data_IF_997574491349
#
_entry.id   IF_997574491349
#
_cell.length_a   1.000
_cell.length_b   1.000
_cell.length_c   1.000
_cell.angle_alpha   90.00
_cell.angle_beta   90.00
_cell.angle_gamma   90.00
#
_symmetry.space_group_name_H-M   'P 1'
#
loop_
_entity.id
_entity.type
_entity.pdbx_description
1 polymer ?
#
# COMPACT_ATOMS: atom_id res chain seq x y z
N UNK A 1 18.84 42.84 -20.93
CA UNK A 1 19.93 41.79 -20.46
C UNK A 1 20.32 41.94 -18.99
N UNK A 2 19.02 41.40 -18.88
CA UNK A 2 19.21 40.95 -17.14
C UNK A 2 19.90 39.53 -16.74
N UNK A 3 20.60 39.64 -15.96
CA UNK A 3 21.69 38.37 -16.00
C UNK A 3 20.82 37.86 -14.62
N UNK A 4 19.89 36.96 -14.70
CA UNK A 4 19.58 36.48 -13.56
C UNK A 4 20.60 35.04 -13.24
N UNK A 5 21.13 35.22 -11.63
CA UNK A 5 21.92 34.36 -10.91
C UNK A 5 20.98 33.38 -10.65
N UNK A 6 21.24 31.84 -11.17
CA UNK A 6 20.54 30.81 -10.46
C UNK A 6 22.05 30.57 -9.12
N UNK A 7 21.13 30.52 -8.26
CA UNK A 7 22.27 30.56 -6.82
C UNK A 7 21.63 28.87 -6.50
N UNK A 8 22.41 28.20 -6.97
CA UNK A 8 22.39 26.71 -6.76
C UNK A 8 22.37 26.18 -5.34
N UNK A 9 21.00 26.14 -4.62
CA UNK A 9 21.01 25.85 -3.32
C UNK A 9 21.86 23.93 -3.59
N UNK A 10 23.09 23.69 -2.78
CA UNK A 10 23.31 22.67 -3.28
C UNK A 10 22.59 21.80 -1.36
N UNK A 11 21.51 21.00 -1.82
CA UNK A 11 21.29 20.46 -0.72
C UNK A 11 22.49 19.47 0.12
N UNK A 12 22.99 20.60 1.08
CA UNK A 12 24.07 19.69 2.14
C UNK A 12 23.30 18.24 2.40
N UNK A 13 23.16 17.13 1.99
CA UNK A 13 22.50 15.68 2.83
C UNK A 13 23.55 15.77 3.94
N UNK A 14 22.55 16.62 5.04
CA UNK A 14 23.12 16.25 6.12
C UNK A 14 23.59 15.21 6.74
N UNK A 15 24.82 14.29 6.92
CA UNK A 15 24.97 12.79 6.61
C UNK A 15 24.24 12.68 8.08
N UNK A 16 23.32 11.85 7.73
CA UNK A 16 22.29 11.13 9.46
C UNK A 16 23.82 10.63 9.60
N UNK A 17 24.12 10.91 11.05
CA UNK A 17 25.00 10.41 11.93
C UNK A 17 24.60 8.65 11.52
N UNK A 18 25.68 7.60 11.16
CA UNK A 18 25.55 6.40 10.90
C UNK A 18 25.46 6.25 12.44
N UNK A 19 24.06 5.14 12.97
CA UNK A 19 23.76 5.00 14.05
C UNK A 19 25.19 4.00 14.09
N UNK A 20 26.56 4.35 15.02
CA UNK A 20 26.96 3.42 15.09
C UNK A 20 26.97 1.91 15.48
N UNK A 21 27.19 1.23 14.18
CA UNK A 21 26.14 -0.18 14.84
C UNK A 21 26.57 -0.54 15.95
N UNK A 22 25.93 -1.36 16.90
CA UNK A 22 26.33 -1.87 18.38
C UNK A 22 25.69 -2.88 18.18
N UNK A 23 26.25 -3.97 19.27
CA UNK A 23 26.07 -4.93 19.54
C UNK A 23 25.74 -5.45 20.97
N UNK A 24 24.72 -6.23 21.51
CA UNK A 24 24.13 -6.43 22.79
C UNK A 24 24.48 -8.10 22.54
N UNK A 25 25.63 -7.88 23.86
CA UNK A 25 25.71 -9.85 24.09
C UNK A 25 25.23 -10.13 25.65
N UNK A 26 24.66 -11.22 25.67
CA UNK A 26 24.48 -12.14 26.80
C UNK A 26 25.04 -13.03 27.36
N UNK A 27 25.74 -13.18 28.37
CA UNK A 27 26.39 -14.26 28.50
C UNK A 27 26.22 -14.30 30.11
N UNK A 28 25.70 -15.89 30.48
CA UNK A 28 25.65 -16.66 31.92
C UNK A 28 26.99 -16.86 32.36
N UNK A 29 28.09 -16.10 31.56
CA UNK A 29 29.40 -16.93 32.10
C UNK A 29 30.44 -16.30 31.88
N UNK A 30 31.63 -15.88 32.73
CA UNK A 30 32.28 -14.38 32.92
C UNK A 30 31.85 -13.04 33.30
N UNK A 31 32.59 -12.25 33.68
CA UNK A 31 32.48 -11.08 33.78
C UNK A 31 33.16 -9.78 32.98
N UNK A 32 31.93 -8.78 33.46
CA UNK A 32 33.16 -7.34 32.38
C UNK A 32 34.10 -6.97 32.69
N UNK A 33 35.51 -7.59 32.02
CA UNK A 33 36.73 -6.55 31.93
C UNK A 33 37.81 -7.37 32.77
N UNK A 34 37.45 -8.64 33.17
CA UNK A 34 38.60 -9.46 33.70
C UNK A 34 39.15 -10.28 32.89
N UNK A 35 39.08 -9.99 31.35
CA UNK A 35 39.58 -10.66 30.44
C UNK A 35 41.01 -11.07 30.63
N UNK A 36 41.16 -12.53 30.55
CA UNK A 36 42.78 -12.89 30.88
C UNK A 36 42.65 -14.30 30.17
N UNK A 37 44.25 -14.91 29.52
CA UNK A 37 45.01 -15.75 28.75
C UNK A 37 44.89 -17.22 30.11
N UNK A 38 45.54 -16.11 31.09
CA UNK A 38 46.06 -17.40 32.39
C UNK A 38 44.49 -17.57 33.18
N UNK A 39 44.82 -18.74 34.01
CA UNK A 39 43.69 -19.11 34.99
C UNK A 39 43.34 -18.05 36.25
N UNK A 40 42.55 -17.67 36.39
CA UNK A 40 42.22 -16.91 37.89
C UNK A 40 41.34 -17.64 38.62
N UNK A 41 41.79 -17.76 40.25
CA UNK A 41 41.30 -18.79 40.81
C UNK A 41 39.86 -17.61 41.71
N UNK A 42 38.70 -17.68 41.43
CA UNK A 42 37.78 -17.56 42.03
C UNK A 42 36.71 -18.93 43.45
N UNK A 43 36.64 -18.55 44.37
CA UNK A 43 35.75 -19.20 45.22
C UNK A 43 36.59 -21.04 45.08
N UNK A 44 37.51 -21.44 45.05
CA UNK A 44 38.05 -23.00 44.32
C UNK A 44 37.71 -23.26 43.18
N UNK A 45 37.43 -22.29 42.05
CA UNK A 45 37.46 -23.04 40.62
C UNK A 45 38.25 -21.66 40.19
N UNK A 46 38.92 -22.15 38.64
CA UNK A 46 39.78 -21.54 37.94
C UNK A 46 39.18 -21.32 36.35
N UNK A 47 38.91 -20.10 36.11
CA UNK A 47 38.37 -19.16 35.36
C UNK A 47 39.33 -18.89 34.58
N UNK A 48 38.81 -18.92 32.96
CA UNK A 48 39.29 -18.07 31.87
C UNK A 48 38.35 -17.71 30.66
N UNK A 49 38.48 -16.25 30.30
CA UNK A 49 37.52 -15.84 29.19
C UNK A 49 38.09 -14.52 28.58
N UNK A 50 37.40 -14.17 27.38
CA UNK A 50 37.99 -13.34 26.31
C UNK A 50 37.04 -13.08 25.32
N UNK A 51 36.48 -11.69 24.69
CA UNK A 51 36.15 -11.94 23.59
C UNK A 51 37.24 -10.84 23.03
N UNK A 52 37.22 -11.67 21.55
CA UNK A 52 38.31 -10.76 20.14
C UNK A 52 37.28 -10.08 19.10
N UNK A 53 37.90 -8.78 18.94
CA UNK A 53 37.72 -8.48 17.30
C UNK A 53 38.00 -9.45 16.42
N UNK A 54 37.51 -8.77 15.00
CA UNK A 54 38.45 -9.39 14.00
C UNK A 54 39.89 -9.52 13.64
N UNK A 55 40.30 -9.02 14.04
CA UNK A 55 41.91 -8.56 14.54
C UNK A 55 42.95 -9.26 15.34
N UNK A 56 41.57 -10.16 16.26
CA UNK A 56 42.65 -10.89 16.60
C UNK A 56 42.97 -10.60 18.26
N UNK A 57 42.33 -8.86 18.73
CA UNK A 57 43.12 -8.16 19.64
C UNK A 57 41.79 -8.57 20.67
N UNK A 58 41.90 -7.94 22.11
CA UNK A 58 41.08 -7.98 22.82
C UNK A 58 39.79 -7.12 23.11
N UNK A 59 38.57 -7.34 22.82
CA UNK A 59 36.89 -6.14 22.69
C UNK A 59 36.61 -6.12 24.23
N UNK A 60 36.30 -4.86 24.40
CA UNK A 60 36.31 -4.66 25.69
C UNK A 60 34.47 -4.05 25.44
N UNK A 61 33.62 -3.91 26.37
CA UNK A 61 32.61 -3.20 26.18
C UNK A 61 32.63 -2.05 26.50
N UNK A 62 31.67 -1.55 25.72
CA UNK A 62 31.40 0.36 26.39
C UNK A 62 30.34 0.38 27.43
N UNK A 63 29.75 -0.60 27.34
CA UNK A 63 28.46 -0.77 28.96
C UNK A 63 28.55 -2.00 29.08
N UNK A 64 28.27 -2.14 30.34
CA UNK A 64 28.10 -3.43 31.08
C UNK A 64 26.93 -3.11 32.24
N UNK A 65 25.68 -4.19 31.82
CA UNK A 65 24.59 -4.20 32.94
C UNK A 65 23.81 -5.47 33.20
N UNK A 66 24.35 -5.93 34.33
CA UNK A 66 24.49 -7.40 34.88
C UNK A 66 25.24 -8.49 33.56
N UNK A 67 24.40 -9.22 33.25
CA UNK A 67 24.96 -10.37 32.47
C UNK A 67 24.76 -9.85 31.15
N UNK A 68 24.51 -8.65 30.84
CA UNK A 68 24.81 -7.71 29.38
C UNK A 68 26.31 -7.06 29.20
N UNK A 69 26.69 -7.04 27.81
CA UNK A 69 27.74 -6.24 27.21
C UNK A 69 27.67 -5.62 26.36
N UNK A 70 27.55 -4.52 26.37
CA UNK A 70 27.19 -3.88 24.75
C UNK A 70 28.65 -3.45 24.14
N UNK A 71 28.78 -3.22 23.27
CA UNK A 71 29.82 -3.52 22.07
C UNK A 71 29.47 -2.18 21.15
N UNK A 72 30.54 -1.56 20.70
CA UNK A 72 30.60 -0.27 19.58
C UNK A 72 31.12 -0.50 18.46
N UNK A 73 31.76 -2.27 18.33
CA UNK A 73 32.54 -2.42 17.49
C UNK A 73 31.88 -4.32 17.97
N UNK A 74 32.33 -4.96 16.35
CA UNK A 74 32.00 -6.73 16.29
C UNK A 74 32.49 -7.59 17.20
N UNK A 75 32.29 -8.09 17.95
CA UNK A 75 32.86 -9.32 18.33
C UNK A 75 32.74 -10.74 17.35
N UNK A 76 33.58 -10.92 17.43
CA UNK A 76 34.01 -12.34 16.43
C UNK A 76 34.88 -13.43 17.11
N UNK A 77 34.80 -13.62 18.23
CA UNK A 77 35.42 -14.60 19.05
C UNK A 77 34.91 -14.72 20.58
N UNK A 78 33.98 -15.41 21.09
CA UNK A 78 34.02 -15.49 22.50
C UNK A 78 34.58 -17.56 22.59
N UNK A 79 35.45 -16.58 23.94
CA UNK A 79 35.95 -17.91 24.63
C UNK A 79 35.57 -17.76 26.11
N UNK A 80 35.21 -18.80 26.73
CA UNK A 80 35.04 -19.31 28.15
C UNK A 80 35.61 -20.80 28.27
N UNK A 81 36.15 -20.66 29.90
CA UNK A 81 36.81 -22.09 29.90
C UNK A 81 36.86 -22.18 31.42
N UNK A 82 36.52 -23.46 32.37
CA UNK A 82 36.28 -23.24 33.90
C UNK A 82 36.48 -24.59 34.55
N UNK A 83 37.62 -24.54 35.24
CA UNK A 83 37.49 -26.22 35.95
C UNK A 83 37.77 -25.85 37.57
N UNK A 84 37.21 -27.09 38.60
CA UNK A 84 37.72 -27.18 39.80
C UNK A 84 38.42 -28.91 39.61
N UNK A 85 39.82 -28.28 40.50
CA UNK A 85 40.42 -29.40 40.16
C UNK A 85 40.24 -30.56 41.45
N UNK A 86 40.35 -31.52 41.97
CA UNK A 86 39.80 -32.95 42.61
C UNK A 86 40.61 -32.49 43.76
N UNK A 87 39.67 -32.63 45.00
CA UNK A 87 39.93 -32.52 46.45
C UNK A 87 40.48 -33.50 47.34
N UNK A 88 40.48 -34.57 46.23
CA UNK A 88 40.78 -35.74 47.21
C UNK A 88 42.10 -36.26 46.85
N UNK A 89 42.58 -37.28 47.60
CA UNK A 89 44.10 -37.55 47.29
C UNK A 89 43.85 -38.97 46.22
N UNK A 90 44.21 -39.08 44.88
CA UNK A 90 43.98 -39.66 43.64
C UNK A 90 45.49 -40.36 44.02
N UNK A 91 44.93 -41.42 43.53
CA UNK A 91 46.43 -42.67 43.50
C UNK A 91 46.46 -42.94 42.10
N UNK A 92 46.17 -41.81 41.17
CA UNK A 92 46.64 -41.54 39.55
C UNK A 92 46.25 -40.47 39.31
N UNK A 93 46.43 -40.21 37.73
CA UNK A 93 46.74 -38.62 37.53
C UNK A 93 45.03 -38.22 37.99
N UNK A 94 45.04 -36.99 38.49
CA UNK A 94 43.71 -35.83 39.47
C UNK A 94 43.56 -35.92 37.87
N UNK A 95 42.12 -36.35 37.85
CA UNK A 95 41.01 -35.32 37.11
C UNK A 95 40.82 -34.10 37.24
N UNK A 96 39.47 -33.60 36.46
CA UNK A 96 38.57 -32.28 37.20
C UNK A 96 37.25 -32.93 37.71
N UNK A 97 36.98 -32.25 39.04
CA UNK A 97 35.56 -32.59 39.67
C UNK A 97 34.83 -32.01 38.93
N UNK A 98 35.16 -30.97 38.16
CA UNK A 98 34.12 -29.84 37.33
C UNK A 98 34.88 -29.39 36.06
N UNK A 99 34.05 -29.62 35.10
CA UNK A 99 34.47 -28.89 33.89
C UNK A 99 33.39 -28.41 33.18
N UNK A 100 34.09 -27.01 32.60
CA UNK A 100 33.29 -25.93 31.65
C UNK A 100 33.88 -25.15 30.43
N UNK A 101 33.39 -25.54 29.17
CA UNK A 101 33.82 -24.61 28.49
C UNK A 101 32.71 -24.36 26.87
N UNK A 102 33.08 -23.18 26.99
CA UNK A 102 32.67 -22.61 25.18
C UNK A 102 33.29 -21.46 24.36
N UNK A 103 33.13 -22.37 23.25
CA UNK A 103 34.14 -21.45 22.09
C UNK A 103 33.47 -21.32 21.07
N UNK A 104 33.58 -19.73 20.73
CA UNK A 104 32.44 -19.47 19.64
C UNK A 104 33.43 -18.64 18.64
N UNK A 105 33.65 -18.89 17.63
CA UNK A 105 34.36 -17.96 16.62
C UNK A 105 33.77 -18.12 15.56
N UNK A 106 33.84 -17.05 14.93
CA UNK A 106 33.67 -16.10 13.19
C UNK A 106 31.85 -16.84 13.19
N UNK A 107 30.93 -15.96 14.33
CA UNK A 107 29.83 -16.23 14.38
C UNK A 107 29.14 -14.49 13.31
N UNK A 108 28.15 -15.15 13.01
CA UNK A 108 27.55 -13.83 11.82
C UNK A 108 26.49 -12.81 13.04
N UNK A 109 27.40 -11.81 12.53
CA UNK A 109 27.17 -10.37 13.58
C UNK A 109 25.67 -10.06 13.82
N UNK A 110 24.77 -10.33 12.73
CA UNK A 110 23.48 -9.65 13.34
C UNK A 110 22.85 -10.04 13.95
N UNK A 111 23.35 -11.47 14.82
CA UNK A 111 22.86 -12.28 15.76
C UNK A 111 23.03 -13.64 15.94
N UNK A 112 23.71 -14.28 16.88
CA UNK A 112 24.02 -15.79 17.33
C UNK A 112 23.70 -16.07 18.83
N UNK A 113 23.55 -17.49 18.69
CA UNK A 113 23.69 -18.36 20.24
C UNK A 113 24.42 -19.57 20.17
N UNK A 114 25.29 -19.22 20.74
CA UNK A 114 25.52 -21.09 21.90
C UNK A 114 25.50 -21.25 22.90
N UNK A 115 25.70 -22.94 23.37
CA UNK A 115 25.77 -22.85 24.64
C UNK A 115 27.03 -23.92 24.30
N UNK A 116 27.49 -23.93 25.18
CA UNK A 116 28.72 -24.91 25.86
C UNK A 116 28.34 -26.08 26.28
N UNK A 117 29.47 -26.96 26.70
CA UNK A 117 29.27 -28.36 27.35
C UNK A 117 29.72 -27.75 29.05
N UNK A 118 29.34 -28.95 30.00
CA UNK A 118 29.92 -28.92 31.34
C UNK A 118 29.75 -30.35 31.65
N UNK A 119 31.03 -30.88 32.44
CA UNK A 119 31.40 -31.80 32.70
C UNK A 119 32.11 -32.34 33.96
N UNK A 120 32.54 -33.46 34.50
CA UNK A 120 33.22 -34.06 35.53
C UNK A 120 32.69 -34.77 36.31
N UNK A 121 33.42 -34.93 37.29
CA UNK A 121 32.90 -36.04 38.54
C UNK A 121 32.12 -35.59 39.24
N UNK A 122 31.52 -34.41 39.34
CA UNK A 122 30.61 -34.33 40.35
C UNK A 122 29.18 -33.56 39.39
N UNK A 123 29.03 -33.66 38.38
CA UNK A 123 28.14 -33.42 37.35
C UNK A 123 28.32 -31.65 36.98
N UNK A 124 27.43 -31.48 35.85
CA UNK A 124 27.27 -30.36 35.54
C UNK A 124 27.10 -29.17 36.62
N UNK A 125 28.12 -28.16 36.92
CA UNK A 125 27.61 -26.99 37.33
C UNK A 125 26.79 -25.67 36.76
N UNK A 126 27.73 -25.19 35.84
CA UNK A 126 27.61 -24.08 34.82
C UNK A 126 27.90 -24.64 33.56
N UNK A 127 26.50 -24.50 32.40
CA UNK A 127 26.86 -24.67 31.33
C UNK A 127 26.95 -23.22 30.98
N UNK A 128 28.20 -22.84 30.31
CA UNK A 128 28.12 -21.24 29.85
C UNK A 128 27.41 -21.43 28.63
N UNK A 129 26.61 -20.23 28.20
CA UNK A 129 25.61 -19.61 27.14
C UNK A 129 25.98 -18.35 27.05
N UNK A 130 25.91 -18.23 25.68
CA UNK A 130 25.93 -17.02 25.24
C UNK A 130 25.14 -16.37 23.89
N UNK A 131 24.76 -15.07 23.68
CA UNK A 131 24.16 -14.77 22.82
C UNK A 131 24.18 -13.18 21.97
N UNK A 132 24.34 -12.94 20.97
CA UNK A 132 24.53 -12.03 20.19
C UNK A 132 22.99 -11.63 19.36
N UNK A 133 23.15 -9.63 19.82
CA UNK A 133 22.44 -9.40 18.85
C UNK A 133 23.03 -8.17 18.11
N UNK A 134 22.88 -7.39 17.03
CA UNK A 134 23.50 -6.49 16.43
C UNK A 134 22.07 -5.59 16.73
N UNK A 135 22.16 -3.63 16.67
CA UNK A 135 21.43 -2.98 16.29
C UNK A 135 20.67 -3.04 14.95
N UNK A 136 21.36 -3.57 14.08
CA UNK A 136 20.44 -3.53 12.48
C UNK A 136 19.90 -4.68 12.43
N UNK A 137 18.74 -4.59 13.17
CA UNK A 137 17.49 -5.41 12.80
C UNK A 137 16.29 -5.01 12.07
N UNK A 138 16.81 -3.88 11.85
CA UNK A 138 15.26 -3.53 10.68
C UNK A 138 16.27 -3.42 9.04
N UNK A 139 15.23 -4.04 8.29
CA UNK A 139 15.95 -4.11 7.03
C UNK A 139 15.49 -2.84 5.86
N UNK A 140 16.43 -2.20 5.29
CA UNK A 140 15.82 -1.33 4.73
C UNK A 140 14.83 -1.09 3.60
N UNK A 141 13.81 -0.43 3.33
CA UNK A 141 13.02 -0.53 2.15
C UNK A 141 13.53 -0.78 0.94
N UNK A 142 12.63 -1.48 0.22
CA UNK A 142 13.24 -1.13 -1.62
C UNK A 142 12.79 0.69 -2.15
N UNK A 143 13.51 0.69 -2.75
CA UNK A 143 13.35 1.96 -3.69
C UNK A 143 11.65 2.53 -3.81
N UNK A 144 10.68 1.70 -4.13
CA UNK A 144 9.81 2.09 -3.64
C UNK A 144 9.25 1.51 -2.54
N UNK A 145 9.24 2.80 -1.26
CA UNK A 145 9.14 2.93 0.24
C UNK A 145 8.12 3.78 0.31
N UNK A 146 6.99 4.00 -0.65
CA UNK A 146 5.91 4.68 0.04
C UNK A 146 4.84 3.65 0.46
N UNK A 147 3.93 4.53 1.28
CA UNK A 147 2.88 4.00 1.64
C UNK A 147 1.63 5.02 1.48
N UNK A 148 0.50 5.23 1.74
CA UNK A 148 -0.45 5.74 2.03
C UNK A 148 -1.58 5.55 2.96
N UNK A 149 -2.05 4.36 3.84
CA UNK A 149 -2.56 4.19 4.77
C UNK A 149 -1.89 3.29 5.86
N UNK A 150 -1.12 2.32 5.18
CA UNK A 150 -0.33 1.45 6.12
C UNK A 150 0.77 0.45 5.37
N UNK A 151 1.28 0.76 6.28
CA UNK A 151 2.85 -0.12 6.52
C UNK A 151 3.52 -1.08 7.06
N UNK A 152 3.57 -2.19 6.92
CA UNK A 152 3.98 -3.83 7.47
C UNK A 152 5.76 -3.72 7.87
N UNK A 153 6.11 -3.89 9.18
CA UNK A 153 7.70 -3.33 9.74
C UNK A 153 7.53 -4.83 10.53
N UNK A 154 9.14 -4.77 10.56
CA UNK A 154 9.28 -6.27 11.19
C UNK A 154 10.44 -5.98 11.82
N UNK A 155 10.90 -5.96 12.92
CA UNK A 155 12.34 -6.27 13.64
C UNK A 155 12.78 -7.85 13.20
N UNK A 156 13.81 -7.96 12.20
CA UNK A 156 14.96 -9.36 12.10
C UNK A 156 16.33 -9.71 12.96
N UNK A 157 16.68 -10.64 13.17
CA UNK A 157 17.65 -11.10 13.65
C UNK A 157 17.70 -12.23 13.98
N UNK A 158 18.13 -13.03 15.39
CA UNK A 158 18.12 -14.51 15.45
C UNK A 158 16.85 -15.00 16.87
N UNK A 159 16.85 -15.87 17.07
CA UNK A 159 16.18 -16.65 18.09
C UNK A 159 15.95 -15.82 19.52
N UNK A 160 14.74 -15.75 20.02
CA UNK A 160 15.03 -14.63 21.34
C UNK A 160 13.85 -14.24 22.01
N UNK A 161 13.91 -13.99 23.13
CA UNK A 161 13.18 -13.32 23.58
C UNK A 161 12.68 -12.29 24.32
N UNK A 162 13.73 -11.26 22.88
CA UNK A 162 13.51 -9.77 23.10
C UNK A 162 12.58 -8.95 22.76
N UNK A 163 12.08 -7.54 23.12
CA UNK A 163 10.93 -6.69 22.70
C UNK A 163 11.72 -6.27 22.14
N UNK A 164 11.10 -5.79 20.74
CA UNK A 164 11.23 -4.46 20.10
C UNK A 164 10.36 -3.44 20.01
N UNK A 165 10.46 -2.30 21.20
CA UNK A 165 9.65 -1.28 20.90
C UNK A 165 9.37 0.09 19.72
N UNK A 166 8.24 -0.01 19.24
CA UNK A 166 8.27 0.90 18.14
C UNK A 166 8.26 2.52 18.20
N UNK A 167 9.63 2.94 17.54
CA UNK A 167 9.32 4.46 17.51
C UNK A 167 9.11 5.18 15.90
N UNK A 168 8.57 6.26 15.93
CA UNK A 168 8.39 7.13 14.76
C UNK A 168 9.09 8.15 14.87
N UNK A 169 8.94 8.83 13.61
CA UNK A 169 9.11 10.84 13.67
C UNK A 169 9.15 11.24 12.31
N UNK A 170 8.13 12.19 12.03
CA UNK A 170 7.91 12.85 10.97
C UNK A 170 8.88 13.84 10.67
N UNK A 171 9.16 14.58 9.50
CA UNK A 171 10.05 15.46 8.97
C UNK A 171 11.46 15.69 9.75
N UNK A 172 12.18 14.09 10.49
CA UNK A 172 13.54 15.00 11.03
C UNK A 172 13.39 15.12 12.24
N UNK A 173 11.63 15.28 13.17
CA UNK A 173 11.62 15.37 14.38
C UNK A 173 11.89 14.79 15.66
N UNK A 174 11.59 14.84 16.96
CA UNK A 174 11.58 13.56 17.94
C UNK A 174 10.90 12.59 17.37
N UNK A 175 11.56 11.29 17.80
CA UNK A 175 10.70 10.19 17.81
C UNK A 175 10.19 10.53 19.10
N UNK A 176 8.68 9.01 18.61
CA UNK A 176 7.47 9.34 19.38
C UNK A 176 7.62 7.86 19.37
N UNK A 177 7.39 7.20 20.84
CA UNK A 177 6.79 5.65 21.03
C UNK A 177 5.23 5.53 20.58
N UNK A 178 5.59 4.58 20.01
CA UNK A 178 3.86 4.00 19.45
C UNK A 178 3.43 3.16 20.47
N UNK A 179 4.14 3.37 21.93
CA UNK A 179 3.40 2.09 23.07
C UNK A 179 3.05 0.66 22.21
N UNK A 180 3.86 -0.14 21.27
CA UNK A 180 3.74 -1.52 20.76
C UNK A 180 5.27 -2.07 20.42
N UNK A 181 5.08 -2.50 21.17
CA UNK A 181 5.95 -3.82 21.25
C UNK A 181 5.44 -5.03 20.76
N UNK A 182 6.85 -5.58 19.94
CA UNK A 182 6.73 -6.91 19.06
C UNK A 182 7.43 -7.55 19.51
N UNK A 183 7.36 -9.08 19.25
CA UNK A 183 8.32 -9.78 19.70
C UNK A 183 9.51 -10.41 18.15
N UNK A 184 9.88 -11.14 17.81
CA UNK A 184 11.11 -11.54 16.99
C UNK A 184 10.10 -11.93 15.72
N UNK A 185 10.70 -11.33 14.74
CA UNK A 185 10.12 -11.93 13.20
C UNK A 185 8.42 -11.60 13.35
N UNK A 186 7.99 -10.49 14.55
CA UNK A 186 6.24 -10.49 14.75
C UNK A 186 5.86 -9.22 13.81
N UNK A 187 5.27 -9.28 12.69
CA UNK A 187 5.15 -7.94 12.10
C UNK A 187 4.16 -6.72 13.04
N UNK A 188 5.12 -5.79 13.17
CA UNK A 188 4.23 -4.76 13.46
C UNK A 188 3.22 -3.99 12.32
N UNK A 189 1.81 -3.68 12.38
CA UNK A 189 1.21 -2.91 11.19
C UNK A 189 0.91 -1.74 11.74
N UNK A 190 2.08 0.08 11.10
CA UNK A 190 1.90 1.02 11.32
C UNK A 190 0.40 1.02 10.49
N UNK A 191 -0.49 2.04 11.41
CA UNK A 191 -1.77 2.75 11.05
C UNK A 191 -1.52 4.13 10.87
N UNK A 192 -1.28 4.81 9.61
CA UNK A 192 -1.01 6.01 9.50
C UNK A 192 -2.30 6.93 10.37
N UNK A 193 -3.53 6.99 10.23
CA UNK A 193 -4.73 7.34 10.92
C UNK A 193 -4.54 6.92 12.57
N UNK A 194 -3.67 6.63 13.35
CA UNK A 194 -3.38 6.03 14.28
C UNK A 194 -2.73 7.28 15.26
N UNK A 195 -1.18 7.25 14.34
CA UNK A 195 -0.46 8.62 14.38
C UNK A 195 0.11 9.43 14.14
N UNK A 196 -0.69 9.75 13.12
CA UNK A 196 -0.44 10.54 11.93
C UNK A 196 -1.67 11.39 11.59
N UNK A 197 -1.48 13.11 11.13
CA UNK A 197 -2.81 13.19 10.05
C UNK A 197 -3.10 13.04 9.23
N UNK A 198 -4.22 12.71 9.01
CA UNK A 198 -4.88 12.27 7.66
C UNK A 198 -4.54 13.25 6.58
N UNK A 199 -4.21 14.20 6.79
CA UNK A 199 -3.26 15.49 5.47
C UNK A 199 -1.78 15.14 5.41
N UNK A 200 -1.13 14.70 6.27
CA UNK A 200 0.09 14.30 6.49
C UNK A 200 0.73 13.76 5.59
N UNK A 201 1.84 14.63 4.09
CA UNK A 201 2.48 14.31 3.37
C UNK A 201 3.68 14.41 3.79
N UNK A 202 4.98 12.99 3.40
CA UNK A 202 6.35 13.53 3.64
C UNK A 202 6.63 12.39 4.45
N UNK A 203 7.86 12.69 4.53
CA UNK A 203 9.02 11.60 4.90
C UNK A 203 8.57 10.92 6.38
N UNK A 204 8.59 9.56 6.71
CA UNK A 204 8.69 8.60 7.96
C UNK A 204 9.63 7.78 8.18
N UNK A 205 10.40 8.01 9.74
CA UNK A 205 11.06 7.39 10.29
C UNK A 205 10.70 6.28 11.08
N UNK A 206 11.15 5.35 11.30
CA UNK A 206 11.03 4.25 11.98
C UNK A 206 12.26 3.81 12.71
N UNK A 207 11.90 3.59 13.79
CA UNK A 207 13.25 2.87 14.74
C UNK A 207 12.25 1.44 15.55
N UNK A 208 13.77 0.79 16.47
CA UNK A 208 12.88 0.18 17.70
C UNK A 208 14.01 0.59 18.72
N UNK A 209 13.50 0.63 19.85
CA UNK A 209 14.51 0.29 21.27
C UNK A 209 14.56 -1.02 21.71
N UNK A 210 15.61 -1.74 20.97
CA UNK A 210 15.89 -3.29 21.40
C UNK A 210 16.18 -3.44 23.29
N UNK A 211 14.72 -4.08 23.83
CA UNK A 211 15.41 -4.40 25.31
C UNK A 211 15.73 -6.49 25.29
N UNK A 212 16.21 -6.46 25.48
CA UNK A 212 16.75 -7.84 25.16
C UNK A 212 15.89 -8.82 26.75
N UNK A 213 16.04 -8.13 27.72
CA UNK A 213 15.71 -8.89 28.99
C UNK A 213 14.80 -7.29 29.92
N UNK A 214 13.31 -7.46 30.18
CA UNK A 214 12.55 -6.73 30.53
C UNK A 214 12.52 -6.15 31.87
N UNK A 215 13.40 -7.30 32.55
CA UNK A 215 13.82 -7.46 33.75
C UNK A 215 14.97 -6.83 34.14
N UNK A 216 15.43 -6.19 33.07
CA UNK A 216 16.95 -5.31 33.45
C UNK A 216 16.48 -4.12 32.52
N UNK A 217 17.08 -3.07 33.63
CA UNK A 217 16.95 -1.48 32.76
C UNK A 217 18.81 -0.97 32.22
N UNK A 218 18.65 -0.49 31.19
CA UNK A 218 19.78 0.34 30.79
C UNK A 218 20.71 -0.55 29.30
N UNK A 219 20.36 -1.73 29.31
CA UNK A 219 21.25 -2.56 28.17
C UNK A 219 20.80 -2.34 27.00
N UNK A 220 19.55 -1.31 26.92
CA UNK A 220 18.35 -1.26 25.87
C UNK A 220 19.50 -0.42 24.81
N UNK A 221 19.51 -0.39 23.46
CA UNK A 221 19.59 -0.01 22.16
C UNK A 221 18.86 0.22 21.09
N UNK A 222 19.17 1.50 20.75
CA UNK A 222 18.14 1.72 19.58
C UNK A 222 18.60 1.44 18.05
N UNK A 223 17.64 0.45 17.42
CA UNK A 223 18.20 0.20 16.10
C UNK A 223 18.48 1.23 14.61
N UNK A 224 19.01 0.60 13.70
CA UNK A 224 19.17 1.49 12.91
C UNK A 224 17.64 2.05 12.21
N UNK A 225 17.52 3.23 11.52
CA UNK A 225 16.80 3.66 11.06
C UNK A 225 16.32 2.87 9.96
N UNK A 226 15.09 2.94 9.55
CA UNK A 226 14.43 2.83 8.05
C UNK A 226 13.24 3.96 7.95
N UNK A 227 13.43 4.62 6.59
CA UNK A 227 12.57 5.54 6.00
C UNK A 227 11.86 5.35 4.84
N UNK A 228 10.69 5.98 5.30
CA UNK A 228 9.45 5.43 4.24
C UNK A 228 8.64 7.19 3.57
N UNK A 229 8.03 6.91 2.74
CA UNK A 229 7.44 7.98 2.04
C UNK A 229 5.54 8.00 2.64
N UNK A 230 5.17 8.63 3.20
CA UNK A 230 3.44 9.03 3.32
C UNK A 230 2.95 9.93 2.00
N UNK A 231 2.62 8.73 1.28
CA UNK A 231 1.79 9.04 -0.06
C UNK A 231 0.22 9.63 0.26
N UNK A 232 -0.84 10.67 -0.21
CA UNK A 232 -2.02 10.92 -0.09
C UNK A 232 -2.59 9.44 -1.01
N UNK A 233 -4.07 9.18 -0.17
CA UNK A 233 -4.41 7.50 -0.08
C UNK A 233 -5.14 7.58 -1.33
N UNK A 234 -5.18 6.67 -2.44
CA UNK A 234 -5.56 6.78 -3.88
C UNK A 234 -7.73 7.90 -3.43
N UNK A 235 -8.49 8.50 -4.48
CA UNK A 235 -9.23 8.69 -4.31
C UNK A 235 -10.04 7.64 -4.08
N UNK A 236 -11.11 7.46 -3.24
CA UNK A 236 -12.50 7.02 -2.97
C UNK A 236 -13.06 7.07 -4.50
N UNK A 237 -13.80 6.25 -4.95
CA UNK A 237 -15.15 6.34 -6.26
C UNK A 237 -16.67 6.07 -4.92
N UNK A 238 -16.79 7.54 -4.52
CA UNK A 238 -18.19 7.32 -4.29
C UNK A 238 -19.27 6.78 -4.47
N UNK A 239 -19.46 7.41 -5.75
CA UNK A 239 -20.57 6.86 -6.08
C UNK A 239 -20.76 6.99 -8.06
N UNK A 240 -21.77 6.28 -8.83
CA UNK A 240 -21.64 6.15 -10.01
C UNK A 240 -23.21 7.12 -9.85
N UNK A 241 -23.23 8.00 -10.75
CA UNK A 241 -24.60 8.21 -11.51
C UNK A 241 -25.42 7.28 -11.65
N UNK A 242 -26.86 7.08 -11.11
CA UNK A 242 -28.17 6.53 -11.68
C UNK A 242 -28.83 7.24 -12.76
N UNK A 243 -29.65 6.06 -13.40
CA UNK A 243 -30.25 6.49 -14.30
C UNK A 243 -29.44 6.86 -15.53
N UNK A 244 -28.56 6.09 -15.99
CA UNK A 244 -27.32 6.24 -16.84
C UNK A 244 -27.93 5.62 -18.49
N UNK A 245 -28.75 6.52 -19.04
CA UNK A 245 -29.68 6.01 -20.45
C UNK A 245 -28.63 6.68 -21.57
N UNK A 246 -28.48 6.10 -23.00
CA UNK A 246 -28.67 6.00 -23.79
C UNK A 246 -30.01 7.20 -24.54
N UNK A 247 -29.52 7.68 -25.87
CA UNK A 247 -30.48 8.98 -26.24
C UNK A 247 -31.79 8.05 -27.28
N UNK A 248 -31.19 6.99 -27.42
CA UNK A 248 -32.28 5.86 -28.16
C UNK A 248 -31.66 4.66 -27.70
N UNK A 249 -32.96 4.06 -27.95
CA UNK A 249 -32.26 2.26 -27.67
C UNK A 249 -31.68 1.43 -28.02
N UNK A 250 -31.22 2.06 -29.69
CA UNK A 250 -30.16 1.34 -30.67
C UNK A 250 -28.77 2.13 -30.71
N UNK A 251 -28.67 3.39 -29.84
CA UNK A 251 -27.42 3.91 -29.81
C UNK A 251 -26.81 4.05 -28.61
N UNK A 252 -25.11 4.04 -29.04
CA UNK A 252 -23.86 3.82 -27.71
C UNK A 252 -23.49 5.27 -27.42
N UNK A 253 -23.98 6.02 -26.98
CA UNK A 253 -23.96 7.12 -26.72
C UNK A 253 -23.99 7.68 -25.39
N UNK A 254 -24.54 6.97 -24.29
CA UNK A 254 -24.80 6.95 -23.15
C UNK A 254 -23.67 7.25 -22.32
N UNK A 255 -23.95 8.01 -21.03
CA UNK A 255 -22.48 8.94 -20.41
C UNK A 255 -23.22 8.49 -18.62
N UNK A 256 -21.98 8.52 -18.26
CA UNK A 256 -21.96 7.70 -16.41
C UNK A 256 -20.87 8.63 -16.19
N UNK A 257 -21.22 9.53 -15.08
CA UNK A 257 -20.60 10.16 -14.20
C UNK A 257 -19.87 9.41 -12.78
N UNK A 258 -18.58 9.54 -12.98
CA UNK A 258 -17.78 8.83 -11.36
C UNK A 258 -17.54 10.00 -10.08
N UNK A 259 -17.90 9.92 -9.43
CA UNK A 259 -17.59 10.95 -8.34
C UNK A 259 -16.74 10.12 -7.48
N UNK A 260 -15.92 11.20 -7.10
CA UNK A 260 -14.68 10.97 -5.92
C UNK A 260 -14.96 11.81 -5.02
N UNK A 261 -14.10 11.29 -3.56
CA UNK A 261 -13.93 11.53 -2.42
C UNK A 261 -13.07 13.37 -2.22
N UNK A 262 -11.70 12.97 -2.90
CA UNK A 262 -10.92 13.96 -3.37
C UNK A 262 -10.22 14.42 -4.99
N UNK A 263 -10.28 15.29 -5.17
CA UNK A 263 -9.78 15.89 -6.54
C UNK A 263 -7.85 14.98 -6.54
N UNK A 264 -7.42 14.56 -7.77
CA UNK A 264 -6.72 14.24 -7.83
C UNK A 264 -4.99 15.41 -8.10
N UNK A 265 -3.86 15.02 -7.36
CA UNK A 265 -2.98 15.96 -6.94
C UNK A 265 -2.38 16.34 -8.63
N UNK A 266 -1.71 17.74 -8.67
CA UNK A 266 -1.26 17.87 -9.95
C UNK A 266 0.00 16.74 -10.59
N UNK A 267 0.32 15.75 -9.63
CA UNK A 267 1.14 14.96 -10.16
C UNK A 267 0.85 13.73 -9.82
N UNK A 268 -0.26 13.27 -9.97
CA UNK A 268 -1.19 12.38 -9.54
C UNK A 268 -2.44 11.63 -10.99
N UNK A 269 -2.33 10.85 -11.17
CA UNK A 269 -3.02 10.33 -12.32
C UNK A 269 -4.14 9.18 -12.11
N UNK A 270 -5.37 8.86 -12.72
CA UNK A 270 -6.09 7.54 -12.64
C UNK A 270 -5.76 6.56 -13.99
N UNK A 271 -5.33 5.61 -13.79
CA UNK A 271 -5.05 4.44 -14.74
C UNK A 271 -6.23 3.91 -14.67
N UNK A 272 -7.24 3.75 -15.68
CA UNK A 272 -9.28 3.02 -15.62
C UNK A 272 -9.12 1.89 -17.21
N UNK A 273 -9.75 1.38 -16.79
CA UNK A 273 -10.15 -0.27 -17.45
C UNK A 273 -11.27 -0.05 -17.43
N UNK A 274 -12.05 -0.20 -18.51
CA UNK A 274 -13.54 -0.47 -18.45
C UNK A 274 -13.75 -1.44 -19.57
N UNK A 275 -14.07 -2.50 -18.85
CA UNK A 275 -14.42 -3.74 -19.54
C UNK A 275 -16.33 -3.97 -19.47
N UNK A 276 -16.94 -4.48 -20.46
CA UNK A 276 -17.84 -5.23 -20.71
C UNK A 276 -18.50 -6.36 -19.42
N UNK A 277 -19.20 -6.48 -19.02
CA UNK A 277 -19.43 -7.24 -17.89
C UNK A 277 -18.96 -9.41 -18.48
N UNK A 278 -19.45 -9.10 -19.46
CA UNK A 278 -19.03 -10.30 -20.04
C UNK A 278 -17.25 -10.45 -20.42
N UNK A 279 -16.49 -9.65 -20.01
CA UNK A 279 -15.32 -9.92 -20.19
C UNK A 279 -14.58 -9.10 -21.72
N UNK A 280 -15.90 -9.02 -22.88
CA UNK A 280 -15.10 -8.27 -23.27
C UNK A 280 -14.33 -6.72 -23.48
N UNK A 281 -13.09 -6.13 -24.08
CA UNK A 281 -12.83 -4.72 -23.89
C UNK A 281 -13.24 -3.30 -24.31
N UNK A 282 -13.09 -2.67 -23.74
CA UNK A 282 -13.39 -1.82 -24.12
C UNK A 282 -12.16 -0.86 -23.26
N UNK A 283 -11.56 0.46 -23.50
CA UNK A 283 -10.35 1.11 -23.86
C UNK A 283 -9.74 1.22 -22.52
N UNK A 284 -8.20 1.40 -22.08
CA UNK A 284 -7.94 2.16 -20.85
C UNK A 284 -8.04 3.41 -21.58
N UNK A 285 -7.94 4.27 -20.22
CA UNK A 285 -8.10 5.74 -20.06
C UNK A 285 -6.85 5.93 -18.98
N UNK A 286 -6.08 6.69 -19.48
CA UNK A 286 -5.25 7.87 -18.23
C UNK A 286 -6.17 9.24 -18.04
N UNK A 287 -6.48 9.38 -17.01
CA UNK A 287 -6.99 10.53 -16.32
C UNK A 287 -6.70 11.17 -15.67
N UNK A 288 -6.07 12.23 -16.28
CA UNK A 288 -5.13 13.86 -15.33
C UNK A 288 -6.09 14.51 -14.65
N UNK A 289 -5.61 14.89 -13.61
CA UNK A 289 -6.34 16.05 -13.19
C UNK A 289 -7.41 17.71 -13.83
N UNK A 290 -6.61 17.41 -14.94
CA UNK A 290 -7.39 18.86 -16.19
C UNK A 290 -8.51 18.00 -16.84
N UNK A 291 -8.52 16.93 -16.54
CA UNK A 291 -9.86 16.14 -17.36
C UNK A 291 -11.16 16.08 -16.55
N UNK A 292 -11.01 16.22 -15.23
CA UNK A 292 -11.85 16.18 -14.33
C UNK A 292 -12.62 17.60 -13.67
N UNK A 293 -14.53 17.27 -13.29
CA UNK A 293 -14.34 18.40 -12.66
C UNK A 293 -14.08 18.72 -11.66
N UNK A 294 -13.46 19.82 -10.56
CA UNK A 294 -13.30 20.22 -9.22
C UNK A 294 -14.61 20.31 -8.43
N UNK A 295 -15.63 20.55 -8.89
CA UNK A 295 -16.59 20.56 -8.24
C UNK A 295 -18.22 20.22 -9.09
N UNK A 296 -18.78 19.17 -8.63
CA UNK A 296 -18.59 17.59 -7.77
C UNK A 296 -16.72 17.60 -8.37
N UNK A 297 -16.10 16.80 -7.63
CA UNK A 297 -14.81 16.16 -8.06
C UNK A 297 -15.12 14.69 -8.82
N UNK A 298 -15.64 15.26 -9.90
CA UNK A 298 -15.84 14.12 -11.35
C UNK A 298 -15.65 13.84 -12.12
N UNK A 299 -15.35 12.88 -13.26
CA UNK A 299 -15.14 12.33 -14.57
C UNK A 299 -16.22 11.77 -15.09
N UNK A 300 -16.71 12.46 -16.01
CA UNK A 300 -17.81 11.77 -17.19
C UNK A 300 -17.03 10.77 -18.33
N UNK A 301 -17.58 9.45 -18.22
CA UNK A 301 -17.12 8.54 -19.70
C UNK A 301 -18.71 8.70 -20.15
N UNK A 302 -18.30 8.91 -21.25
CA UNK A 302 -19.10 9.00 -22.84
C UNK A 302 -19.00 8.19 -23.70
N UNK A 303 -20.34 7.73 -24.87
CA UNK A 303 -20.00 6.89 -25.91
C UNK A 303 -20.47 5.67 -25.26
N UNK A 304 -21.21 5.19 -23.98
CA UNK A 304 -21.14 4.03 -24.03
C UNK A 304 -22.52 3.52 -24.20
N UNK A 305 -22.02 1.97 -24.80
CA UNK A 305 -23.89 1.26 -25.26
C UNK A 305 -24.03 0.67 -24.28
N UNK A 306 -25.73 0.30 -24.74
CA UNK A 306 -26.36 -0.70 -23.64
C UNK A 306 -25.80 -2.07 -23.09
N UNK A 307 -25.79 -1.96 -21.69
CA UNK A 307 -24.83 -2.65 -21.17
C UNK A 307 -24.35 -2.58 -19.76
N UNK A 308 -24.24 -3.79 -19.15
CA UNK A 308 -23.82 -3.87 -17.66
C UNK A 308 -21.82 -3.76 -18.13
N UNK A 309 -21.15 -2.68 -17.05
CA UNK A 309 -19.88 -2.27 -17.22
C UNK A 309 -18.93 -2.92 -15.93
N UNK A 310 -17.85 -3.12 -15.83
CA UNK A 310 -16.70 -3.35 -14.98
C UNK A 310 -15.49 -1.81 -15.05
N UNK A 311 -15.71 -1.38 -13.91
CA UNK A 311 -14.69 -0.06 -14.09
C UNK A 311 -13.20 -0.66 -13.15
N UNK A 312 -12.80 -0.98 -13.42
CA UNK A 312 -11.29 -1.19 -12.48
C UNK A 312 -10.11 0.14 -12.83
N UNK A 313 -9.81 0.33 -11.60
CA UNK A 313 -9.22 1.95 -11.66
C UNK A 313 -8.42 2.00 -10.18
N UNK A 314 -7.13 2.37 -10.39
CA UNK A 314 -5.99 2.67 -9.29
C UNK A 314 -5.65 3.97 -10.04
N UNK A 315 -5.13 4.83 -9.00
CA UNK A 315 -3.57 5.80 -9.25
C UNK A 315 -2.48 5.32 -9.05
N UNK A 316 -1.95 6.40 -10.40
CA UNK A 316 -0.47 6.48 -10.31
C UNK A 316 0.08 7.83 -9.81
N UNK A 317 0.91 8.05 -8.35
CA UNK A 317 1.48 8.69 -8.10
C UNK A 317 3.07 9.36 -8.31
N UNK A 318 3.44 10.19 -9.49
CA UNK A 318 5.09 10.41 -9.78
C UNK A 318 5.47 11.43 -8.96
N UNK A 319 6.38 11.17 -7.90
CA UNK A 319 7.09 11.36 -6.89
C UNK A 319 8.88 12.04 -7.10
N UNK A 320 9.20 13.24 -6.23
CA UNK A 320 10.57 12.97 -6.66
C UNK A 320 11.33 11.52 -6.38
N UNK A 321 10.78 10.85 -5.74
CA UNK A 321 11.50 9.55 -4.94
C UNK A 321 10.76 8.82 -5.74
N UNK A 322 10.22 8.76 -6.48
CA UNK A 322 9.51 7.32 -7.34
C UNK A 322 8.18 7.63 -8.09
N UNK A 323 7.88 6.53 -8.39
CA UNK A 323 6.29 5.97 -8.99
C UNK A 323 5.94 5.32 -8.17
N UNK A 324 4.41 5.46 -7.55
CA UNK A 324 3.86 4.26 -6.98
C UNK A 324 2.65 4.17 -7.41
N UNK A 325 1.94 2.69 -7.62
CA UNK A 325 0.67 3.08 -7.59
C UNK A 325 -0.35 2.22 -6.49
N UNK A 326 -1.37 2.82 -6.56
CA UNK A 326 -2.53 2.47 -5.64
C UNK A 326 -2.91 1.07 -5.41
N UNK A 327 -2.96 0.62 -4.73
CA UNK A 327 -4.14 -0.87 -4.58
C UNK A 327 -5.18 -0.60 -6.08
N UNK A 328 -5.68 -1.63 -6.62
CA UNK A 328 -6.68 -1.23 -7.99
C UNK A 328 -8.30 -1.79 -7.23
N UNK A 329 -8.75 -0.97 -7.49
CA UNK A 329 -10.32 -1.16 -7.19
C UNK A 329 -11.11 -1.34 -8.35
N UNK A 330 -12.69 -2.00 -7.95
CA UNK A 330 -13.69 -2.27 -9.52
C UNK A 330 -14.80 -1.59 -8.59
N UNK A 331 -15.92 -1.67 -9.71
CA UNK A 331 -16.98 -1.12 -9.41
C UNK A 331 -18.19 -1.20 -10.80
N UNK A 332 -18.86 -1.89 -10.89
CA UNK A 332 -19.92 -2.07 -11.39
C UNK A 332 -21.00 -1.05 -11.67
N UNK A 333 -21.01 -1.12 -13.07
CA UNK A 333 -22.67 0.20 -13.48
C UNK A 333 -23.67 -0.66 -14.75
N UNK A 334 -24.32 -0.13 -14.84
CA UNK A 334 -24.81 -0.29 -16.51
C UNK A 334 -25.35 1.11 -16.75
N UNK A 335 -25.64 1.20 -18.41
CA UNK A 335 -26.21 2.21 -19.04
C UNK A 335 -27.72 0.94 -19.23
N UNK A 336 -28.79 1.79 -19.20
CA UNK A 336 -30.10 0.88 -19.83
C UNK A 336 -30.37 1.77 -21.13
N UNK A 337 -31.27 1.33 -22.21
CA UNK A 337 -32.50 1.51 -22.87
C UNK A 337 -33.31 3.07 -22.37
N UNK A 338 -33.58 4.00 -23.10
CA UNK A 338 -34.67 4.83 -23.13
C UNK A 338 -35.73 4.23 -23.33
N UNK A 339 -37.30 4.56 -23.00
CA UNK A 339 -37.98 4.39 -22.91
C UNK A 339 -38.51 4.02 -24.91
N UNK A 340 -38.95 2.95 -25.44
CA UNK A 340 -38.52 2.93 -26.83
C UNK A 340 -39.78 4.00 -27.42
N UNK A 341 -38.88 5.32 -28.28
CA UNK A 341 -39.71 6.42 -29.01
C UNK A 341 -40.79 4.77 -29.77
N UNK A 342 -42.79 5.59 -30.00
CA UNK A 342 -43.06 4.58 -30.92
C UNK A 342 -44.21 5.91 -31.29
N UNK A 343 -44.80 5.52 -32.31
CA UNK A 343 -45.69 6.37 -33.31
C UNK A 343 -46.93 5.03 -33.44
N UNK A 344 -48.46 5.69 -33.95
CA UNK A 344 -49.10 5.12 -34.79
C UNK A 344 -49.62 6.11 -35.78
N UNK A 345 -50.32 5.71 -37.19
CA UNK A 345 -51.37 5.75 -37.70
C UNK A 345 -52.77 5.51 -38.05
N UNK A 346 -53.70 6.34 -37.89
CA UNK A 346 -55.19 6.14 -38.02
C UNK A 346 -55.77 7.11 -39.25
N UNK A 347 -55.92 6.27 -40.29
CA UNK A 347 -56.46 6.70 -42.01
C UNK A 347 -58.29 6.82 -41.04
N UNK A 348 -58.46 7.68 -41.72
CA UNK A 348 -59.88 8.42 -42.00
C UNK A 348 -60.29 8.36 -43.67
N UNK A 349 -61.01 7.17 -43.96
CA UNK A 349 -60.99 7.31 -45.71
C UNK A 349 -62.07 8.61 -45.83
N UNK A 350 -62.48 9.60 -46.89
CA UNK A 350 -62.98 10.36 -47.46
C UNK A 350 -64.19 9.70 -47.78
N UNK A 351 -65.87 10.41 -47.59
CA UNK A 351 -66.70 9.81 -47.67
C UNK A 351 -67.02 9.84 -49.55
N UNK A 352 -66.05 10.82 -49.99
CA UNK A 352 -66.42 10.60 -51.78
C UNK A 352 -64.93 10.60 -52.22
N UNK A 353 -64.66 10.37 -53.45
CA UNK A 353 -63.93 10.48 -54.03
C UNK A 353 -62.93 11.54 -54.50
N UNK A 354 -63.55 12.83 -54.12
CA UNK A 354 -63.10 13.85 -54.54
C UNK A 354 -62.48 14.70 -53.39
N UNK A 355 -62.41 14.24 -51.84
CA UNK A 355 -61.93 14.67 -50.45
C UNK A 355 -60.63 13.99 -50.19
N UNK A 356 -59.99 15.17 -49.78
CA UNK A 356 -58.76 14.29 -49.01
C UNK A 356 -59.16 13.40 -48.06
N UNK A 357 -58.10 12.52 -47.94
CA UNK A 357 -58.34 11.64 -46.70
C UNK A 357 -57.80 12.19 -45.23
N UNK A 358 -58.21 12.04 -43.89
CA UNK A 358 -57.29 12.76 -43.17
C UNK A 358 -56.65 11.21 -42.50
N UNK A 359 -55.73 11.57 -41.93
CA UNK A 359 -54.25 10.86 -41.19
C UNK A 359 -54.32 11.61 -39.71
N UNK A 360 -54.06 10.81 -38.51
CA UNK A 360 -53.86 11.23 -37.61
C UNK A 360 -52.48 10.37 -36.89
N UNK A 361 -51.51 10.88 -36.53
CA UNK A 361 -50.02 10.60 -36.35
C UNK A 361 -50.53 10.82 -34.93
N UNK A 362 -50.51 9.94 -33.89
CA UNK A 362 -50.52 9.86 -32.71
C UNK A 362 -48.48 9.26 -32.17
N UNK A 363 -47.94 10.31 -31.82
CA UNK A 363 -46.68 9.89 -31.34
C UNK A 363 -46.28 9.11 -29.05
N UNK A 364 -45.51 8.66 -29.38
CA UNK A 364 -45.25 8.18 -27.71
C UNK A 364 -43.91 8.00 -27.34
N UNK A 365 -43.64 8.29 -25.82
CA UNK A 365 -42.44 7.87 -25.18
C UNK A 365 -41.69 8.92 -26.33
N UNK A 366 -40.26 8.39 -25.58
CA UNK A 366 -39.19 9.22 -26.32
C UNK A 366 -39.04 10.26 -25.95
N UNK A 367 -38.22 11.81 -26.47
CA UNK A 367 -37.87 13.10 -25.78
C UNK A 367 -38.96 14.40 -27.00
N UNK A 368 -40.44 14.76 -26.23
CA UNK A 368 -40.58 16.17 -26.83
C UNK A 368 -39.91 16.90 -27.79
N UNK A 369 -39.76 17.88 -28.41
CA UNK A 369 -40.84 17.79 -29.74
C UNK A 369 -40.65 16.51 -30.45
N UNK A 370 -41.69 16.31 -30.99
CA UNK A 370 -41.77 15.41 -32.20
C UNK A 370 -41.75 15.58 -33.65
N UNK A 371 -41.09 15.07 -34.46
CA UNK A 371 -40.97 15.76 -36.08
C UNK A 371 -41.79 14.36 -36.70
N UNK A 372 -42.53 14.84 -38.12
CA UNK A 372 -42.87 14.26 -38.87
C UNK A 372 -42.56 14.68 -40.68
N UNK A 373 -42.32 13.58 -41.09
CA UNK A 373 -42.01 13.92 -42.71
C UNK A 373 -43.00 13.28 -43.49
N UNK A 374 -43.43 13.47 -44.79
CA UNK A 374 -44.55 13.14 -45.54
C UNK A 374 -43.75 12.77 -46.98
N UNK A 375 -43.75 11.85 -47.66
CA UNK A 375 -42.84 11.44 -48.95
C UNK A 375 -41.66 12.23 -48.85
N UNK A 376 -40.56 12.20 -48.09
CA UNK A 376 -39.73 12.69 -48.19
C UNK A 376 -39.67 14.52 -47.94
N UNK A 377 -40.25 14.82 -47.73
CA UNK A 377 -40.44 16.17 -47.80
C UNK A 377 -39.90 16.77 -46.13
N UNK A 378 -39.71 18.61 -46.24
CA UNK A 378 -39.09 18.97 -44.95
C UNK A 378 -40.20 18.73 -43.62
N UNK A 379 -39.42 18.38 -42.38
CA UNK A 379 -39.77 17.89 -41.41
C UNK A 379 -40.51 19.16 -41.27
N UNK A 380 -41.73 18.48 -40.24
CA UNK A 380 -42.46 19.43 -39.56
C UNK A 380 -42.77 19.14 -37.70
N UNK A 381 -42.89 19.98 -37.41
CA UNK A 381 -43.12 19.97 -35.81
C UNK A 381 -44.75 19.72 -35.17
N UNK A 382 -44.23 18.55 -34.42
CA UNK A 382 -45.61 18.33 -33.78
C UNK A 382 -46.62 19.52 -33.22
N UNK A 383 -47.62 20.32 -33.09
CA UNK A 383 -48.19 20.80 -32.19
C UNK A 383 -48.72 20.32 -30.75
N UNK A 384 -48.68 19.10 -30.90
CA UNK A 384 -49.35 18.51 -29.62
C UNK A 384 -48.68 16.95 -30.04
N UNK A 385 -49.22 16.21 -28.98
CA UNK A 385 -48.57 14.98 -29.23
C UNK A 385 -49.24 13.90 -29.99
N UNK A 386 -50.59 14.27 -30.78
CA UNK A 386 -50.96 13.71 -31.79
C UNK A 386 -51.45 15.24 -33.00
N UNK A 387 -51.55 14.62 -34.54
CA UNK A 387 -51.75 15.52 -35.24
C UNK A 387 -52.33 15.75 -36.42
N UNK A 388 -53.65 15.84 -36.87
CA UNK A 388 -54.35 15.83 -37.74
C UNK A 388 -54.31 16.07 -39.39
N UNK A 389 -53.75 15.34 -40.18
CA UNK A 389 -52.93 16.12 -41.57
C UNK A 389 -53.97 15.01 -42.68
N UNK A 390 -54.61 16.06 -43.64
CA UNK A 390 -55.09 15.92 -44.63
C UNK A 390 -54.21 15.89 -46.14
N UNK A 391 -53.93 14.62 -46.63
CA UNK A 391 -53.64 13.70 -47.73
C UNK A 391 -54.43 13.70 -48.86
N UNK A 392 -53.92 14.04 -49.99
CA UNK A 392 -54.54 13.73 -51.44
C UNK A 392 -54.48 12.19 -51.49
N UNK A 393 -55.52 11.89 -52.32
CA UNK A 393 -55.40 10.22 -52.62
C UNK A 393 -54.28 9.37 -53.40
N UNK A 394 -53.56 8.71 -53.00
CA UNK A 394 -52.10 7.78 -53.15
C UNK A 394 -51.99 7.30 -51.73
N UNK A 395 -50.83 6.61 -52.19
CA UNK A 395 -50.02 6.18 -51.48
C UNK A 395 -49.18 6.97 -50.59
N UNK A 396 -49.16 6.85 -49.19
CA UNK A 396 -47.85 8.16 -48.89
C UNK A 396 -46.95 7.28 -47.97
N UNK A 397 -45.56 7.95 -47.90
CA UNK A 397 -44.42 7.38 -46.93
C UNK A 397 -44.60 8.46 -45.45
N UNK A 398 -44.53 8.03 -44.17
CA UNK A 398 -44.73 8.58 -43.53
C UNK A 398 -43.50 8.06 -42.71
N UNK A 399 -42.63 9.23 -42.16
CA UNK A 399 -41.47 8.99 -40.83
C UNK A 399 -41.87 10.27 -39.86
N UNK A 400 -41.72 9.27 -38.87
CA UNK A 400 -41.70 10.42 -37.58
C UNK A 400 -40.69 10.18 -36.78
N UNK A 401 -39.97 10.92 -35.69
CA UNK A 401 -38.98 11.16 -34.93
C UNK A 401 -39.34 11.95 -34.03
N UNK A 402 -38.23 11.79 -32.70
CA UNK A 402 -38.50 12.53 -31.44
C UNK A 402 -37.21 13.90 -31.85
N UNK A 403 -37.13 14.24 -30.79
CA UNK A 403 -35.89 15.53 -30.79
C UNK A 403 -34.46 15.23 -30.73
N UNK A 404 -34.31 13.72 -29.88
CA UNK A 404 -33.08 13.02 -30.00
C UNK A 404 -32.63 12.45 -31.26
N UNK A 405 -33.74 12.14 -32.09
CA UNK A 405 -33.37 12.13 -33.40
C UNK A 405 -34.10 10.07 -33.48
N UNK A 406 -34.50 10.08 -32.36
CA UNK A 406 -35.00 8.70 -32.37
C UNK A 406 -36.23 8.07 -33.32
N UNK A 407 -36.01 7.04 -33.71
CA UNK A 407 -37.53 6.81 -35.02
C UNK A 407 -38.04 5.14 -34.32
N UNK A 408 -38.78 5.30 -34.57
CA UNK A 408 -40.03 3.67 -34.18
C UNK A 408 -39.10 2.70 -35.19
N UNK A 409 -38.19 1.66 -34.27
CA UNK A 409 -37.55 0.61 -35.43
C UNK A 409 -38.74 -0.55 -35.71
N UNK A 410 -39.92 -0.52 -35.05
CA UNK A 410 -41.22 -1.20 -35.40
C UNK A 410 -42.13 -0.83 -36.47
N UNK A 411 -41.82 0.30 -36.98
CA UNK A 411 -43.24 1.30 -37.54
C UNK A 411 -42.79 2.14 -38.38
N UNK A 412 -41.59 2.28 -38.50
CA UNK A 412 -40.48 2.84 -39.60
C UNK A 412 -40.98 2.88 -40.80
N UNK A 413 -40.99 4.02 -42.11
CA UNK A 413 -41.75 4.25 -43.38
C UNK A 413 -42.67 3.51 -43.81
N UNK A 414 -43.95 3.50 -42.66
CA UNK A 414 -45.61 3.05 -43.13
C UNK A 414 -46.11 4.07 -44.37
N UNK A 415 -46.05 2.69 -45.08
CA UNK A 415 -46.95 2.72 -46.84
C UNK A 415 -47.99 2.82 -46.38
N UNK A 416 -48.99 4.06 -46.19
CA UNK A 416 -50.44 3.87 -45.93
C UNK A 416 -51.55 4.60 -47.26
#
# INVERSE_FOLDING_TARGET
MKKFYFTFFIILFINCKVCSQTYIMYTNAGDAGGYTFNYYIKDQYYYRYWIKKTDGNLLYPIKVVNQYLIFDQKPTQFYFDAYRPESYSCSGPCGEDWTSGLEATNFNANCYKASGISGGRSGAEIIPEFSIISNQVLTQPSTDNSFCDKVNLQATGCTGTQRFVWEYRIEGGNFQSTNISTGFNQTFQFNRSTYVSSTYVGNIDFRVLIDSDTSVNGEEVYSNIVSYYVNPCPPVLNSVSSNNLTSCVYKSDGEVTLNFDRELLDNEQYEMALTHADGSGLANKTITKSMMTASPKSYTWKGLGIQSYILNYQTRLTTANGTSLSQAMSKTFKVDPPTQFSYQIITTQPVCNNQPGIIKIIASNGTSPYFYSIDSTAEVEFLSTSEDIALPAGDHYITVRDSKSCIDITANDQKI
#
